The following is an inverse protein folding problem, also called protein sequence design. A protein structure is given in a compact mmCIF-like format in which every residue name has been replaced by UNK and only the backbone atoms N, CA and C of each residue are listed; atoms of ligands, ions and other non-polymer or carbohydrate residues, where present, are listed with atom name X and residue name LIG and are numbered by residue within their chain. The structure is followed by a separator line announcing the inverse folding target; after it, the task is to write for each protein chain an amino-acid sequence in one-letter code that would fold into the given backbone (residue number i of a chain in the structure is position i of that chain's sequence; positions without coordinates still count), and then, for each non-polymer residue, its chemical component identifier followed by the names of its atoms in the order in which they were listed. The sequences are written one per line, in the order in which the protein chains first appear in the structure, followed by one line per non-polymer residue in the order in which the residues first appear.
data_IF_253350999222
#
_entry.id   IF_253350999222
#
_cell.length_a   1.000
_cell.length_b   1.000
_cell.length_c   1.000
_cell.angle_alpha   90.00
_cell.angle_beta   90.00
_cell.angle_gamma   90.00
#
_symmetry.space_group_name_H-M   'P 1'
#
loop_
_entity.id
_entity.type
_entity.pdbx_description
1 polymer ?
#
# COMPACT_ATOMS: atom_id res chain seq x y z
N UNK A 1 19.51 -30.33 -5.80
CA UNK A 1 17.21 -31.22 -5.77
C UNK A 1 16.64 -30.38 -5.22
N UNK A 2 16.54 -28.85 -5.34
CA UNK A 2 15.53 -28.29 -4.11
C UNK A 2 13.78 -27.99 -4.84
N UNK A 3 13.16 -28.95 -5.69
CA UNK A 3 11.68 -28.90 -5.65
C UNK A 3 10.75 -28.51 -4.53
N UNK A 4 10.86 -27.09 -4.38
CA UNK A 4 10.12 -26.54 -3.65
C UNK A 4 9.00 -26.23 -4.47
N UNK A 5 7.55 -26.67 -4.74
CA UNK A 5 6.61 -26.56 -5.10
C UNK A 5 6.19 -25.42 -4.15
N UNK A 6 6.27 -24.12 -5.56
CA UNK A 6 5.25 -23.31 -4.95
C UNK A 6 3.69 -23.74 -4.71
N UNK A 7 3.44 -23.67 -3.59
CA UNK A 7 1.65 -23.99 -3.49
C UNK A 7 1.25 -22.79 -3.75
N UNK A 8 0.64 -22.40 -5.16
CA UNK A 8 -0.01 -21.48 -5.65
C UNK A 8 -1.72 -21.73 -4.74
N UNK A 9 -2.16 -21.06 -4.10
CA UNK A 9 -3.46 -21.06 -3.78
C UNK A 9 -4.60 -20.69 -4.59
N UNK A 10 -4.51 -22.15 -5.62
CA UNK A 10 -5.53 -22.39 -6.42
C UNK A 10 -6.79 -22.65 -6.07
N UNK A 11 -7.40 -22.04 -5.68
CA UNK A 11 -8.81 -21.43 -5.19
C UNK A 11 -9.16 -20.55 -4.49
N UNK A 12 -9.05 -19.33 -5.00
CA UNK A 12 -9.61 -17.77 -5.18
C UNK A 12 -11.30 -17.95 -5.37
N UNK A 13 -12.17 -18.45 -4.43
CA UNK A 13 -13.55 -18.12 -4.98
C UNK A 13 -13.63 -16.97 -4.94
N UNK A 14 -14.15 -16.43 -6.81
CA UNK A 14 -14.36 -15.14 -7.30
C UNK A 14 -15.03 -14.67 -6.63
N UNK A 15 -15.63 -14.62 -4.95
CA UNK A 15 -16.25 -13.63 -4.40
C UNK A 15 -16.15 -12.91 -3.30
N UNK A 16 -14.77 -13.21 -3.66
CA UNK A 16 -13.62 -12.68 -2.43
C UNK A 16 -13.63 -10.62 -2.94
N UNK A 17 -14.03 -9.81 -2.23
CA UNK A 17 -14.22 -8.54 -2.13
C UNK A 17 -12.53 -7.89 -1.68
N UNK A 18 -11.91 -7.66 -2.78
CA UNK A 18 -10.34 -6.67 -1.86
C UNK A 18 -10.78 -5.11 -1.96
N UNK A 19 -10.68 -4.65 -0.84
CA UNK A 19 -10.91 -2.78 -1.41
C UNK A 19 -8.87 -2.84 -1.45
N UNK A 20 -8.67 -1.41 -2.25
CA UNK A 20 -7.45 -1.02 -2.49
C UNK A 20 -7.60 0.14 -2.08
N UNK A 21 -6.68 0.69 -1.29
CA UNK A 21 -6.20 2.25 -0.95
C UNK A 21 -5.06 2.75 -1.51
N UNK A 22 -4.66 3.97 -2.00
CA UNK A 22 -3.76 4.09 -2.28
C UNK A 22 -3.37 3.37 -3.95
N UNK A 23 -4.43 3.03 -4.40
CA UNK A 23 -4.60 2.32 -5.91
C UNK A 23 -4.16 3.25 -6.73
N UNK A 24 -4.01 4.74 -6.52
CA UNK A 24 -3.26 5.54 -8.29
C UNK A 24 -1.60 5.27 -7.86
N UNK A 25 -1.07 5.76 -6.79
CA UNK A 25 0.68 4.60 -6.36
C UNK A 25 1.24 4.11 -7.52
N UNK A 26 2.45 3.87 -7.20
CA UNK A 26 3.33 3.03 -8.01
C UNK A 26 2.89 1.43 -7.58
N UNK A 27 3.02 1.40 -6.16
CA UNK A 27 3.26 0.23 -5.58
C UNK A 27 1.20 -0.22 -5.69
N UNK A 28 0.67 0.72 -5.21
CA UNK A 28 -0.88 0.56 -5.17
C UNK A 28 -1.94 -0.32 -6.60
N UNK A 29 -1.67 0.92 -7.83
CA UNK A 29 -1.92 0.42 -9.11
C UNK A 29 -1.34 -1.18 -9.65
N UNK A 30 0.39 -1.66 -9.19
CA UNK A 30 0.38 -3.00 -9.58
C UNK A 30 -0.40 -4.09 -8.86
N UNK A 31 -0.65 -3.79 -7.29
CA UNK A 31 -1.65 -4.17 -6.24
C UNK A 31 -3.07 -4.61 -7.16
N UNK A 32 -3.79 -3.48 -7.89
CA UNK A 32 -4.81 -3.58 -8.48
C UNK A 32 -4.41 -4.49 -9.40
N UNK A 33 -3.77 -4.72 -10.53
CA UNK A 33 -3.89 -4.90 -11.38
C UNK A 33 -3.65 -6.65 -11.23
N UNK A 34 -2.25 -6.81 -10.42
CA UNK A 34 -2.49 -8.12 -10.00
C UNK A 34 -3.70 -8.89 -9.03
N UNK A 35 -4.30 -7.89 -8.56
CA UNK A 35 -5.48 -8.55 -7.50
C UNK A 35 -6.61 -9.35 -8.98
N UNK A 36 -6.46 -8.26 -10.07
CA UNK A 36 -7.55 -8.27 -11.12
C UNK A 36 -6.74 -9.65 -11.63
N UNK A 37 -6.01 -9.65 -11.84
CA UNK A 37 -5.18 -10.72 -12.70
C UNK A 37 -5.59 -12.13 -12.02
N UNK A 38 -5.38 -12.44 -11.01
CA UNK A 38 -5.59 -13.22 -9.65
C UNK A 38 -7.19 -14.01 -9.74
N UNK A 39 -8.53 -12.93 -10.25
CA UNK A 39 -9.72 -13.06 -10.22
C UNK A 39 -10.41 -12.54 -9.03
N UNK A 40 -9.77 -11.79 -8.32
CA UNK A 40 -10.97 -11.01 -6.79
C UNK A 40 -11.79 -9.94 -7.46
N UNK A 41 -12.51 -9.76 -6.70
CA UNK A 41 -13.25 -8.62 -6.88
C UNK A 41 -12.56 -7.77 -6.64
N UNK A 42 -12.15 -6.64 -7.45
CA UNK A 42 -11.24 -5.58 -6.59
C UNK A 42 -12.20 -4.13 -6.68
N UNK A 43 -12.04 -3.09 -5.88
CA UNK A 43 -12.42 -2.10 -5.52
C UNK A 43 -11.30 -0.92 -5.42
N UNK A 44 -10.87 -0.25 -6.28
CA UNK A 44 -9.60 0.36 -5.83
C UNK A 44 -10.42 2.16 -5.94
N UNK A 45 -9.94 2.55 -4.90
CA UNK A 45 -10.14 3.69 -3.92
C UNK A 45 -9.39 4.90 -4.46
N UNK A 46 -9.61 6.08 -4.97
CA UNK A 46 -9.26 7.25 -5.61
C UNK A 46 -9.79 8.34 -5.42
N UNK A 47 -9.21 9.68 -5.37
CA UNK A 47 -9.91 11.04 -5.07
C UNK A 47 -10.17 11.30 -5.88
N UNK A 48 -9.98 11.06 -7.24
CA UNK A 48 -10.63 11.52 -8.60
C UNK A 48 -10.09 10.33 -9.64
N UNK A 49 -11.50 10.42 -10.87
CA UNK A 49 -11.25 9.75 -11.84
C UNK A 49 -9.64 9.74 -12.80
N UNK A 50 -9.07 8.93 -12.79
CA UNK A 50 -7.97 8.92 -13.58
C UNK A 50 -8.33 7.52 -14.74
N UNK A 51 -7.69 7.59 -16.20
CA UNK A 51 -7.77 6.72 -17.16
C UNK A 51 -6.04 5.81 -17.00
N UNK A 52 -6.39 4.99 -16.41
CA UNK A 52 -5.40 4.07 -15.84
C UNK A 52 -5.69 2.57 -16.24
N UNK A 53 -4.68 1.92 -17.02
CA UNK A 53 -5.16 0.19 -17.08
C UNK A 53 -4.53 -0.60 -16.12
N UNK A 54 -4.06 0.21 -15.43
CA UNK A 54 -3.97 -0.69 -14.06
C UNK A 54 -5.02 -1.43 -13.31
N UNK A 55 -6.43 -0.20 -13.66
CA UNK A 55 -7.47 -0.41 -13.10
C UNK A 55 -8.70 -1.42 -13.58
N UNK A 56 -8.19 -1.67 -15.19
CA UNK A 56 -9.37 -2.47 -16.40
C UNK A 56 -9.74 -3.80 -15.33
N UNK A 57 -10.70 -3.97 -15.30
CA UNK A 57 -11.45 -5.02 -14.24
C UNK A 57 -11.57 -4.76 -12.91
N UNK A 58 -10.92 -3.64 -12.39
CA UNK A 58 -11.60 -3.18 -11.05
C UNK A 58 -12.64 -2.05 -11.20
N UNK A 59 -13.10 -2.02 -9.96
CA UNK A 59 -14.35 -0.96 -9.74
C UNK A 59 -13.83 0.43 -9.19
N UNK A 60 -13.64 1.39 -9.98
CA UNK A 60 -13.16 2.87 -9.52
C UNK A 60 -13.74 3.27 -8.45
N UNK A 61 -13.96 3.47 -7.32
CA UNK A 61 -14.37 4.26 -6.24
C UNK A 61 -13.80 5.80 -5.76
N UNK A 62 -15.24 6.16 -6.12
CA UNK A 62 -14.24 8.21 -5.98
C UNK A 62 -14.45 8.21 -4.16
N UNK A 63 -13.41 8.37 -3.17
CA UNK A 63 -13.48 8.81 -1.82
C UNK A 63 -12.35 9.48 -1.67
N UNK A 64 -12.51 10.18 -0.67
CA UNK A 64 -11.41 10.69 -0.04
C UNK A 64 -10.93 10.14 1.73
N UNK A 65 -9.86 9.45 1.41
CA UNK A 65 -9.47 8.24 2.59
C UNK A 65 -9.37 9.64 4.05
N UNK A 66 -8.93 10.39 3.90
CA UNK A 66 -8.91 11.42 4.97
C UNK A 66 -10.13 12.13 5.67
N UNK A 67 -11.38 11.60 5.00
CA UNK A 67 -12.25 11.96 5.36
C UNK A 67 -13.30 10.62 5.93
N UNK A 68 -13.51 10.30 7.43
CA UNK A 68 -14.13 9.42 8.06
C UNK A 68 -15.45 9.06 7.48
N UNK A 69 -16.09 9.40 7.05
CA UNK A 69 -17.51 9.53 6.54
C UNK A 69 -17.08 9.35 4.94
N UNK A 70 -16.35 10.19 3.82
CA UNK A 70 -16.57 9.08 2.85
C UNK A 70 -15.96 7.87 3.18
N UNK A 71 -15.20 7.04 3.70
CA UNK A 71 -14.83 6.46 4.23
C UNK A 71 -15.94 5.14 4.22
N UNK A 72 -16.80 5.65 5.62
CA UNK A 72 -18.02 5.28 5.85
C UNK A 72 -18.98 4.16 4.75
N UNK A 73 -19.06 5.13 4.03
CA UNK A 73 -19.78 5.07 2.95
C UNK A 73 -19.11 3.86 2.25
N UNK A 74 -17.73 4.08 1.56
CA UNK A 74 -17.35 2.72 0.63
C UNK A 74 -17.46 1.69 1.61
N UNK A 75 -17.51 1.67 2.78
CA UNK A 75 -17.68 0.10 3.42
C UNK A 75 -19.17 -0.04 3.59
N UNK A 76 -20.08 0.67 3.46
CA UNK A 76 -21.48 0.35 3.22
C UNK A 76 -21.79 -1.21 2.83
N UNK A 77 -20.77 -1.70 1.70
CA UNK A 77 -20.83 -3.14 0.94
C UNK A 77 -19.91 -3.64 1.73
N UNK A 78 -19.94 -5.21 1.82
CA UNK A 78 -19.28 -6.26 1.70
C UNK A 78 -17.77 -6.11 1.25
N UNK A 79 -16.36 -6.20 2.29
CA UNK A 79 -15.63 -6.19 1.78
C UNK A 79 -14.86 -6.87 2.56
N UNK A 80 -14.05 -7.92 2.09
CA UNK A 80 -13.74 -9.65 2.98
C UNK A 80 -12.07 -8.93 3.06
N UNK A 81 -11.21 -7.77 2.33
CA UNK A 81 -10.01 -8.11 2.84
C UNK A 81 -9.84 -6.10 2.40
N UNK A 82 -9.10 -5.98 3.13
CA UNK A 82 -8.68 -4.70 2.62
C UNK A 82 -6.78 -4.12 2.46
N UNK A 83 -6.24 -3.95 1.43
CA UNK A 83 -4.61 -3.39 1.20
C UNK A 83 -4.69 -2.00 1.04
N UNK A 84 -3.95 -1.77 2.28
CA UNK A 84 -3.42 -0.48 2.42
C UNK A 84 -1.97 -0.28 1.64
N UNK A 85 -1.81 1.26 0.32
CA UNK A 85 -0.66 1.05 0.07
C UNK A 85 -0.33 2.84 -0.09
N UNK A 86 -1.47 3.01 0.97
CA UNK A 86 -1.52 4.67 1.37
C UNK A 86 0.33 5.06 1.47
N UNK A 87 0.92 6.38 0.98
CA UNK A 87 2.18 6.86 1.25
C UNK A 87 1.89 8.32 0.88
N UNK A 88 2.38 8.77 1.50
CA UNK A 88 2.44 10.75 0.98
C UNK A 88 3.56 10.54 -0.03
N UNK A 89 3.00 11.49 -1.15
CA UNK A 89 4.19 12.16 -2.06
C UNK A 89 5.12 12.96 -2.21
N UNK A 90 4.73 14.20 -1.17
CA UNK A 90 5.43 15.38 -0.84
C UNK A 90 6.62 15.21 -0.20
N UNK A 91 6.87 14.41 1.13
CA UNK A 91 7.54 14.18 1.54
C UNK A 91 7.72 15.27 2.97
N UNK A 92 6.80 16.02 2.91
CA UNK A 92 6.58 16.74 3.96
C UNK A 92 6.65 16.14 5.48
N UNK A 93 7.16 16.55 6.71
CA UNK A 93 6.77 15.68 8.22
C UNK A 93 5.20 15.68 8.41
N UNK A 94 4.26 16.71 8.21
CA UNK A 94 2.87 16.84 8.08
C UNK A 94 2.12 15.80 7.26
N UNK A 95 2.50 15.66 6.30
CA UNK A 95 1.57 14.91 5.92
C UNK A 95 2.62 13.32 5.12
N UNK A 96 3.04 13.13 5.77
CA UNK A 96 2.97 11.92 6.57
C UNK A 96 2.36 11.78 7.85
N UNK A 97 2.30 12.24 8.80
CA UNK A 97 1.31 12.01 10.01
C UNK A 97 -0.12 12.18 9.45
N UNK A 98 -0.79 12.84 8.31
CA UNK A 98 -1.85 12.92 7.48
C UNK A 98 -1.89 12.04 6.84
N UNK A 99 -1.21 11.37 5.65
CA UNK A 99 -1.81 10.23 5.15
C UNK A 99 -1.33 8.78 5.09
N UNK A 100 -0.12 8.79 5.54
CA UNK A 100 0.48 7.68 6.50
C UNK A 100 -0.16 7.01 7.85
N UNK A 101 -0.30 7.69 8.66
CA UNK A 101 -1.40 7.63 9.58
C UNK A 101 -2.14 8.12 9.65
N UNK A 102 -2.69 8.80 9.67
CA UNK A 102 -4.80 8.88 9.93
C UNK A 102 -5.58 8.76 9.17
N UNK A 103 -4.73 8.88 7.86
CA UNK A 103 -5.64 8.56 6.55
C UNK A 103 -5.89 6.98 6.88
N UNK A 104 -5.17 6.47 6.80
CA UNK A 104 -4.59 5.03 7.21
C UNK A 104 -5.48 4.52 8.29
N UNK A 105 -5.77 5.28 9.73
CA UNK A 105 -6.28 4.56 10.70
C UNK A 105 -7.64 5.15 10.59
N UNK A 106 -8.07 5.88 9.22
CA UNK A 106 -9.82 6.25 9.10
C UNK A 106 -9.96 4.91 8.33
N UNK A 107 -9.49 4.54 7.24
CA UNK A 107 -9.76 2.98 6.68
C UNK A 107 -9.71 1.92 7.79
N UNK A 108 -8.65 1.82 8.63
CA UNK A 108 -8.58 0.77 9.19
C UNK A 108 -10.04 0.41 10.59
N UNK A 109 -10.28 1.91 10.81
CA UNK A 109 -11.50 1.87 11.82
C UNK A 109 -12.85 1.48 11.09
N UNK A 110 -12.64 2.17 9.87
CA UNK A 110 -14.24 1.89 8.72
C UNK A 110 -14.31 0.37 8.38
N UNK A 111 -12.87 -0.64 8.29
CA UNK A 111 -13.00 -2.04 8.39
C UNK A 111 -12.91 -2.53 9.84
N UNK A 112 -13.00 -2.28 11.02
CA UNK A 112 -13.53 -2.19 11.88
C UNK A 112 -14.78 -2.61 12.19
N UNK A 113 -15.28 -1.44 11.57
CA UNK A 113 -16.77 -1.13 11.86
C UNK A 113 -17.83 -1.79 11.30
N UNK A 114 -17.12 -2.53 9.75
CA UNK A 114 -17.81 -3.14 9.04
C UNK A 114 -17.50 -4.63 8.72
N UNK A 115 -16.71 -5.22 10.01
CA UNK A 115 -16.79 -6.52 10.12
C UNK A 115 -15.66 -7.08 9.05
N UNK A 116 -14.96 -6.04 8.56
CA UNK A 116 -13.80 -6.51 7.41
C UNK A 116 -12.93 -7.60 8.21
N UNK A 117 -12.58 -8.66 7.00
CA UNK A 117 -12.16 -10.09 7.81
C UNK A 117 -10.36 -10.08 7.90
N UNK A 118 -9.71 -9.06 6.85
CA UNK A 118 -8.72 -8.91 7.34
C UNK A 118 -7.49 -7.64 6.63
N UNK A 119 -6.78 -6.97 7.49
CA UNK A 119 -6.26 -5.86 6.69
C UNK A 119 -4.62 -6.13 6.37
N UNK A 120 -4.44 -5.86 5.06
CA UNK A 120 -2.56 -5.70 4.28
C UNK A 120 -2.53 -4.34 4.57
N UNK A 121 -1.24 -4.49 5.17
CA UNK A 121 -0.85 -2.62 5.36
C UNK A 121 0.56 -2.74 4.87
N UNK A 122 1.13 -1.81 3.61
CA UNK A 122 2.59 -1.89 2.96
C UNK A 122 2.82 -0.92 3.94
N UNK A 123 3.90 -1.13 4.77
CA UNK A 123 4.77 -0.42 5.39
C UNK A 123 6.07 -0.06 5.33
N UNK A 124 7.31 -0.09 5.98
CA UNK A 124 8.55 0.30 5.32
C UNK A 124 9.35 -0.23 6.53
N UNK A 125 10.62 -0.48 5.35
CA UNK A 125 11.54 -0.98 6.12
C UNK A 125 12.08 -0.62 7.99
N UNK A 126 12.84 -0.80 8.75
CA UNK A 126 13.41 0.04 9.61
C UNK A 126 12.65 0.67 10.74
N UNK A 127 11.38 0.42 10.54
CA UNK A 127 10.55 1.20 11.50
C UNK A 127 10.41 0.84 12.84
N UNK A 128 11.02 -0.29 12.89
CA UNK A 128 10.98 -0.67 14.78
C UNK A 128 11.93 0.01 14.93
N UNK A 129 13.32 0.35 14.40
CA UNK A 129 14.18 1.95 15.10
C UNK A 129 14.14 2.95 14.02
N UNK A 130 12.61 3.97 14.41
CA UNK A 130 12.74 5.14 13.41
C UNK A 130 13.45 5.79 13.96
N UNK A 131 13.75 6.41 12.50
CA UNK A 131 14.94 7.94 12.28
C UNK A 131 14.28 8.79 11.62
N UNK A 132 13.24 8.12 10.69
CA UNK A 132 12.54 9.06 9.84
C UNK A 132 11.23 9.39 10.00
N UNK A 133 10.60 10.94 9.50
CA UNK A 133 9.23 11.07 10.50
C UNK A 133 8.12 9.86 9.42
N UNK A 134 8.67 9.79 8.37
CA UNK A 134 7.53 8.36 7.53
C UNK A 134 7.86 7.04 8.55
N UNK A 135 9.10 6.84 9.05
CA UNK A 135 9.16 5.38 9.73
C UNK A 135 8.32 5.68 11.52
N UNK A 136 8.39 6.58 11.91
CA UNK A 136 7.32 6.97 12.88
C UNK A 136 6.22 6.86 12.68
N UNK A 137 5.36 7.83 11.73
CA UNK A 137 3.92 7.15 10.88
C UNK A 137 3.53 6.15 10.86
N UNK A 138 4.37 5.54 9.90
CA UNK A 138 4.04 4.08 9.92
C UNK A 138 4.30 2.79 11.29
N UNK A 139 4.82 3.12 11.72
CA UNK A 139 5.48 2.11 13.51
C UNK A 139 3.88 2.93 14.19
N UNK A 140 3.51 3.98 14.23
CA UNK A 140 1.93 4.26 15.24
C UNK A 140 0.86 3.51 14.00
N UNK A 141 1.02 3.54 12.87
CA UNK A 141 0.00 2.91 12.23
C UNK A 141 0.10 1.31 12.25
N UNK A 142 1.33 0.28 12.57
CA UNK A 142 1.46 -0.81 12.66
C UNK A 142 1.18 -1.43 14.22
N UNK A 143 0.92 -0.28 14.93
CA UNK A 143 0.89 -0.42 16.35
C UNK A 143 -0.75 -0.45 16.65
N UNK A 144 -1.14 0.69 15.94
CA UNK A 144 -2.84 1.06 15.53
C UNK A 144 -3.60 -0.21 15.25
N UNK A 145 -2.94 -1.03 14.14
CA UNK A 145 -3.04 -2.58 13.72
C UNK A 145 -3.22 -3.70 14.12
N UNK A 146 -1.99 -3.87 15.32
CA UNK A 146 -2.01 -5.14 15.87
C UNK A 146 -2.42 -5.11 17.08
N UNK A 147 -3.64 -3.67 17.12
CA UNK A 147 -4.68 -3.59 18.66
C UNK A 147 -5.52 -3.74 18.05
N UNK A 148 -5.94 -3.71 16.78
CA UNK A 148 -7.36 -3.22 16.21
C UNK A 148 -8.40 -5.01 16.48
N UNK A 149 -7.80 -5.97 16.69
CA UNK A 149 -8.17 -7.27 16.75
C UNK A 149 -8.60 -7.88 15.57
N UNK A 150 -8.70 -7.04 13.97
CA UNK A 150 -8.74 -7.31 12.81
C UNK A 150 -7.45 -8.61 12.42
N UNK A 151 -7.34 -9.65 11.72
CA UNK A 151 -6.18 -10.20 11.45
C UNK A 151 -5.92 -9.49 10.31
N UNK A 152 -4.61 -8.99 10.25
CA UNK A 152 -3.52 -8.74 9.28
C UNK A 152 -2.33 -8.90 9.09
N UNK A 153 -1.65 -8.77 8.02
CA UNK A 153 -0.54 -9.21 7.37
C UNK A 153 -0.02 -7.37 7.19
N UNK A 154 1.46 -7.33 8.00
CA UNK A 154 2.45 -6.03 7.86
C UNK A 154 3.49 -6.26 6.47
N UNK A 155 3.51 -5.60 5.41
CA UNK A 155 4.37 -5.88 4.49
C UNK A 155 5.59 -4.84 4.27
N UNK A 156 6.57 -4.68 5.67
CA UNK A 156 7.77 -3.68 4.90
C UNK A 156 9.01 -3.80 4.35
N UNK A 157 8.97 -2.92 3.01
CA UNK A 157 9.56 -3.47 1.93
C UNK A 157 10.30 -2.13 2.01
N UNK A 158 11.71 -2.54 1.06
CA UNK A 158 13.11 -1.65 1.21
C UNK A 158 13.04 -0.95 -0.04
N UNK A 159 13.47 -0.53 -0.56
CA UNK A 159 13.47 0.65 -1.89
C UNK A 159 13.04 -0.19 -3.05
N UNK A 160 12.46 0.60 -3.66
CA UNK A 160 11.68 -0.03 -4.93
C UNK A 160 12.38 0.71 -6.30
N UNK A 161 12.50 -0.73 -7.07
CA UNK A 161 13.50 -0.36 -8.27
C UNK A 161 13.08 0.78 -8.59
N UNK A 162 11.68 1.65 -9.12
CA UNK A 162 11.33 2.97 -9.80
C UNK A 162 12.42 3.98 -9.19
N UNK A 163 13.05 4.04 -8.10
CA UNK A 163 13.84 4.66 -7.21
C UNK A 163 15.76 4.89 -8.20
N UNK A 164 15.78 3.49 -8.63
CA UNK A 164 16.83 3.26 -9.84
C UNK A 164 16.42 3.99 -11.09
N UNK A 165 15.14 3.35 -11.62
CA UNK A 165 14.36 4.12 -13.15
C UNK A 165 14.94 5.25 -13.23
N UNK A 166 14.06 6.04 -11.84
CA UNK A 166 13.89 7.44 -12.16
C UNK A 166 14.89 8.05 -11.78
N UNK A 167 16.35 8.11 -11.70
CA UNK A 167 17.58 8.31 -11.83
C UNK A 167 18.34 8.33 -13.24
N UNK A 168 18.06 7.23 -13.75
CA UNK A 168 18.46 6.52 -15.58
C UNK A 168 18.64 7.82 -16.26
N UNK A 169 17.50 8.66 -16.77
CA UNK A 169 17.74 10.09 -17.56
C UNK A 169 18.54 10.96 -16.66
N UNK A 170 18.61 11.22 -15.37
CA UNK A 170 19.69 11.96 -15.20
C UNK A 170 21.03 11.80 -15.22
N UNK A 171 21.62 10.56 -15.13
CA UNK A 171 22.20 9.45 -14.73
C UNK A 171 22.78 9.84 -16.84
N UNK A 172 22.15 9.42 -17.49
CA UNK A 172 22.32 9.45 -19.11
C UNK A 172 22.64 10.65 -19.48
N UNK A 173 22.47 12.10 -18.72
CA UNK A 173 22.83 13.35 -19.00
C UNK A 173 24.06 13.60 -18.40
N UNK A 174 25.21 12.79 -17.69
CA UNK A 174 25.87 13.06 -16.95
C UNK A 174 25.98 13.77 -15.75
N UNK A 175 24.30 13.89 -15.02
CA UNK A 175 24.38 14.06 -13.77
C UNK A 175 24.87 13.22 -12.75
N UNK A 176 25.44 13.36 -11.27
CA UNK A 176 25.39 12.46 -10.51
C UNK A 176 23.95 11.67 -10.12
N UNK A 177 23.92 10.48 -9.99
CA UNK A 177 22.70 9.67 -9.25
C UNK A 177 22.76 10.44 -7.72
N UNK A 178 21.73 9.75 -7.03
CA UNK A 178 21.53 9.58 -5.63
C UNK A 178 22.08 8.29 -5.49
N UNK A 179 23.21 8.52 -4.32
CA UNK A 179 23.46 7.01 -2.90
C UNK A 179 22.91 6.74 -1.84
N UNK A 180 22.09 5.94 -0.96
CA UNK A 180 21.31 6.41 0.00
C UNK A 180 22.57 5.29 0.71
N UNK A 181 23.47 6.16 1.70
CA UNK A 181 24.51 6.20 2.49
C UNK A 181 25.67 6.26 1.98
N UNK A 182 26.55 5.51 2.50
CA UNK A 182 28.36 5.48 2.02
C UNK A 182 28.86 4.81 0.51
N UNK A 183 27.59 4.01 0.14
CA UNK A 183 28.05 2.54 -0.47
C UNK A 183 28.23 1.63 -0.26
N UNK A 184 29.01 1.77 0.95
CA UNK A 184 30.20 0.21 1.09
C UNK A 184 29.02 -0.34 2.29
N UNK A 185 27.84 0.17 2.89
CA UNK A 185 27.22 -0.72 3.84
C UNK A 185 25.77 -0.68 3.28
N UNK A 186 24.67 -0.26 2.53
CA UNK A 186 23.53 -0.24 1.67
C UNK A 186 23.23 -1.28 1.40
N UNK A 187 22.86 -2.56 2.26
CA UNK A 187 22.24 -3.79 1.37
C UNK A 187 21.01 -3.56 1.13
N UNK A 188 20.22 -3.07 -0.14
CA UNK A 188 19.47 -2.97 -0.55
C UNK A 188 18.83 -4.40 -1.46
N UNK A 189 17.60 -4.59 -1.11
CA UNK A 189 17.30 -5.41 -1.88
C UNK A 189 16.13 -4.89 -2.73
N UNK A 190 16.08 -4.72 -3.68
CA UNK A 190 14.79 -4.00 -4.35
C UNK A 190 13.96 -5.17 -5.03
N UNK A 191 12.28 -4.51 -4.24
CA UNK A 191 11.67 -5.57 -4.58
C UNK A 191 11.17 -5.53 -6.43
#
# INVERSE_FOLDING_TARGET
VFGKELIFMSNVNSTTTVLIVGATGYIGGAVVAESVRQGYNVIAVARSRKSDSRFDGAELVLADVSDPASMAKVFERKIDVVISCLATRSGLPKDFDDIDYKATLNVLKAAQASGTGKFILLSAICVRKPELPLQLAKLKMEDELMRSGIDYTIVRPTAYFWVFDSQTPMIARGRPGYVIGTGNQSRHNPI
#
